data_IF_397754837501
#
_entry.id   IF_397754837501
#
_cell.length_a   1.000
_cell.length_b   1.000
_cell.length_c   1.000
_cell.angle_alpha   90.00
_cell.angle_beta   90.00
_cell.angle_gamma   90.00
#
_symmetry.space_group_name_H-M   'P 1'
#
loop_
_entity.id
_entity.type
_entity.pdbx_description
1 polymer ?
#
# COMPACT_ATOMS: atom_id res chain seq x y z
N UNK A 1 -31.30 54.07 -21.28
CA UNK A 1 -30.33 54.81 -19.98
C UNK A 1 -31.37 54.88 -18.89
N UNK A 2 -30.97 53.97 -17.41
CA UNK A 2 -31.57 53.36 -16.67
C UNK A 2 -31.18 53.23 -15.51
N UNK A 3 -29.42 53.67 -15.20
CA UNK A 3 -29.20 53.07 -13.72
C UNK A 3 -27.63 53.84 -13.31
N UNK A 4 -27.47 54.84 -14.53
CA UNK A 4 -26.21 55.99 -14.01
C UNK A 4 -24.97 55.69 -14.44
N UNK A 5 -24.70 54.55 -14.81
CA UNK A 5 -23.55 54.33 -15.65
C UNK A 5 -23.09 55.23 -16.60
N UNK A 6 -21.90 55.55 -17.24
CA UNK A 6 -21.69 55.78 -18.25
C UNK A 6 -21.29 55.39 -18.74
N UNK A 7 -21.60 55.30 -20.59
CA UNK A 7 -21.34 54.70 -21.74
C UNK A 7 -19.72 53.91 -21.87
N UNK A 8 -19.08 54.52 -21.36
CA UNK A 8 -17.74 54.22 -21.80
C UNK A 8 -17.60 53.11 -20.54
N UNK A 9 -17.95 52.92 -19.13
CA UNK A 9 -17.87 51.73 -17.99
C UNK A 9 -18.94 51.06 -18.41
N UNK A 10 -19.88 51.42 -18.97
CA UNK A 10 -21.10 49.64 -19.76
C UNK A 10 -20.23 49.05 -21.01
N UNK A 11 -19.45 49.40 -21.66
CA UNK A 11 -18.87 49.07 -22.67
C UNK A 11 -17.86 48.37 -22.58
N UNK A 12 -16.76 49.13 -21.33
CA UNK A 12 -15.80 48.02 -20.56
C UNK A 12 -16.52 46.82 -19.88
N UNK A 13 -17.30 47.01 -19.31
CA UNK A 13 -17.44 45.75 -18.32
C UNK A 13 -18.39 44.79 -19.22
N UNK A 14 -18.79 45.27 -20.52
CA UNK A 14 -19.43 43.87 -21.49
C UNK A 14 -18.17 43.40 -21.81
N UNK A 15 -17.29 44.20 -22.72
CA UNK A 15 -15.80 43.99 -23.05
C UNK A 15 -15.02 42.68 -22.00
N UNK A 16 -15.09 43.13 -20.60
CA UNK A 16 -14.58 41.89 -19.51
C UNK A 16 -15.80 40.66 -19.42
N UNK A 17 -17.18 40.83 -19.27
CA UNK A 17 -17.88 40.11 -19.20
C UNK A 17 -17.41 39.01 -20.74
N UNK A 18 -17.32 39.44 -21.77
CA UNK A 18 -17.39 38.11 -23.17
C UNK A 18 -15.88 37.79 -22.77
N UNK A 19 -14.93 38.09 -22.22
CA UNK A 19 -13.88 37.71 -22.07
C UNK A 19 -13.84 36.43 -20.81
N UNK A 20 -14.53 37.16 -20.05
CA UNK A 20 -14.80 35.61 -18.66
C UNK A 20 -15.60 35.31 -19.29
N UNK A 21 -16.22 34.96 -20.02
CA UNK A 21 -17.33 33.68 -20.38
C UNK A 21 -16.84 32.83 -20.79
N UNK A 22 -15.71 33.30 -21.45
CA UNK A 22 -14.95 31.84 -22.17
C UNK A 22 -14.31 31.15 -20.96
N UNK A 23 -14.57 31.18 -19.76
CA UNK A 23 -13.88 30.27 -18.42
C UNK A 23 -14.80 30.55 -17.53
N UNK A 24 -16.25 30.75 -17.88
CA UNK A 24 -17.39 31.10 -17.14
C UNK A 24 -17.64 29.60 -16.20
N UNK A 25 -17.75 29.08 -15.02
CA UNK A 25 -17.65 27.71 -14.81
C UNK A 25 -19.41 27.72 -14.26
N UNK A 26 -20.17 26.66 -14.34
CA UNK A 26 -21.25 26.95 -13.74
C UNK A 26 -21.34 26.23 -12.32
N UNK A 27 -21.89 27.65 -11.71
CA UNK A 27 -21.60 27.69 -10.24
C UNK A 27 -22.32 26.24 -9.42
N UNK A 28 -24.03 26.15 -9.69
CA UNK A 28 -24.47 25.00 -9.10
C UNK A 28 -23.69 23.91 -9.69
N UNK A 29 -22.86 23.63 -10.30
CA UNK A 29 -22.00 22.11 -10.49
C UNK A 29 -21.11 22.42 -8.94
N UNK A 30 -19.90 23.69 -9.63
CA UNK A 30 -18.91 23.61 -8.72
C UNK A 30 -19.49 23.47 -7.15
N UNK A 31 -20.42 24.23 -6.95
CA UNK A 31 -20.72 24.03 -5.29
C UNK A 31 -20.84 22.56 -4.88
N UNK A 32 -21.99 21.84 -5.77
CA UNK A 32 -22.22 20.64 -5.24
C UNK A 32 -21.44 19.60 -5.10
N UNK A 33 -20.08 19.87 -5.72
CA UNK A 33 -18.71 19.07 -5.87
C UNK A 33 -17.80 19.72 -4.66
N UNK A 34 -17.81 20.84 -4.66
CA UNK A 34 -17.25 21.83 -3.40
C UNK A 34 -17.85 21.32 -2.05
N UNK A 35 -18.95 20.42 -1.78
CA UNK A 35 -19.73 20.24 -0.68
C UNK A 35 -19.24 18.77 -0.26
N UNK A 36 -18.92 18.12 -0.98
CA UNK A 36 -18.55 16.73 -0.90
C UNK A 36 -16.81 16.74 -1.04
N UNK A 37 -16.20 17.11 -1.58
CA UNK A 37 -14.75 17.92 -1.27
C UNK A 37 -14.85 18.11 0.27
N UNK A 38 -15.34 18.98 0.52
CA UNK A 38 -15.49 20.08 1.80
C UNK A 38 -15.85 18.52 3.67
N UNK A 39 -16.70 17.81 2.77
CA UNK A 39 -17.32 16.50 3.59
C UNK A 39 -16.03 15.60 3.25
N UNK A 40 -15.48 15.06 2.78
CA UNK A 40 -14.31 14.33 2.94
C UNK A 40 -13.36 14.61 3.26
N UNK A 41 -13.10 16.34 3.61
CA UNK A 41 -11.51 16.33 3.88
C UNK A 41 -12.27 16.68 5.19
N UNK A 42 -13.10 17.20 6.13
CA UNK A 42 -13.74 17.19 7.35
C UNK A 42 -14.02 15.76 7.61
N UNK A 43 -14.59 14.67 7.63
CA UNK A 43 -13.79 13.03 7.57
C UNK A 43 -12.80 12.93 7.86
N UNK A 44 -11.68 12.91 7.26
CA UNK A 44 -10.54 13.02 6.74
C UNK A 44 -9.80 13.39 8.28
N UNK A 45 -10.14 15.10 8.86
CA UNK A 45 -9.25 15.60 9.51
C UNK A 45 -9.76 15.38 11.34
N UNK A 46 -11.64 14.81 10.98
CA UNK A 46 -12.10 14.37 12.41
C UNK A 46 -11.59 12.87 13.15
N UNK A 47 -11.76 12.43 11.77
CA UNK A 47 -11.90 10.38 12.09
C UNK A 47 -11.42 9.76 11.12
N UNK A 48 -9.85 10.89 11.15
CA UNK A 48 -8.69 10.14 10.26
C UNK A 48 -8.74 8.62 9.71
N UNK A 49 -8.62 7.27 11.04
CA UNK A 49 -8.36 5.95 10.95
C UNK A 49 -9.80 5.59 10.31
N UNK A 50 -10.80 6.35 10.41
CA UNK A 50 -11.81 5.24 10.08
C UNK A 50 -11.93 6.03 8.49
N UNK A 51 -11.81 7.34 8.02
CA UNK A 51 -12.01 7.38 6.64
C UNK A 51 -10.66 6.95 5.85
N UNK A 52 -9.33 6.57 6.15
CA UNK A 52 -8.74 6.19 5.40
C UNK A 52 -8.77 4.56 5.57
N UNK A 53 -9.47 3.65 6.22
CA UNK A 53 -9.99 2.51 6.39
C UNK A 53 -10.99 2.55 5.05
N UNK A 54 -12.07 3.07 4.92
CA UNK A 54 -13.02 3.53 4.01
C UNK A 54 -12.30 3.65 2.66
N UNK A 55 -11.00 4.39 2.37
CA UNK A 55 -10.31 4.49 1.50
C UNK A 55 -10.08 3.22 0.42
N UNK A 56 -9.13 3.00 1.86
CA UNK A 56 -8.55 1.88 1.18
C UNK A 56 -9.15 0.43 1.14
N UNK A 57 -10.57 0.49 1.74
CA UNK A 57 -11.75 -0.43 1.39
C UNK A 57 -12.12 -0.57 0.18
N UNK A 58 -12.08 0.86 -0.08
CA UNK A 58 -12.83 1.20 -1.79
C UNK A 58 -11.88 0.81 -3.00
N UNK A 59 -10.53 0.90 -2.36
CA UNK A 59 -10.02 0.87 -3.79
C UNK A 59 -9.03 -0.82 -3.52
N UNK A 60 -9.34 -1.79 -2.62
CA UNK A 60 -8.79 -2.61 -2.16
C UNK A 60 -7.99 -3.70 -3.80
N UNK A 61 -8.94 -3.55 -4.29
CA UNK A 61 -8.56 -4.18 -5.58
C UNK A 61 -7.25 -3.66 -6.50
N UNK A 62 -6.89 -2.78 -6.48
CA UNK A 62 -6.10 -1.58 -6.85
C UNK A 62 -4.81 -1.33 -6.36
N UNK A 63 -3.55 -2.13 -6.48
CA UNK A 63 -2.48 -1.85 -5.58
C UNK A 63 -1.58 -0.84 -5.42
N UNK A 64 -1.97 0.07 -7.20
CA UNK A 64 -1.03 0.98 -7.04
C UNK A 64 -1.70 2.14 -6.38
N UNK A 65 -3.09 2.34 -5.85
CA UNK A 65 -3.73 2.71 -5.22
C UNK A 65 -3.57 2.56 -3.65
N UNK A 66 -3.23 1.05 -3.24
CA UNK A 66 -3.20 0.84 -2.16
C UNK A 66 -1.65 1.33 -1.51
N UNK A 67 -0.73 1.31 -2.24
CA UNK A 67 0.34 1.81 -1.99
C UNK A 67 0.10 2.99 -1.75
N UNK A 68 -0.15 3.80 -2.49
CA UNK A 68 -0.72 5.21 -2.00
C UNK A 68 -1.31 5.78 -0.94
N UNK A 69 -2.27 5.29 -1.03
CA UNK A 69 -3.21 5.65 0.27
C UNK A 69 -2.21 5.25 1.91
N UNK A 70 -1.74 3.80 1.35
CA UNK A 70 -0.77 3.24 2.93
C UNK A 70 0.59 4.28 3.45
N UNK A 71 0.96 4.87 1.93
CA UNK A 71 2.09 6.02 2.76
C UNK A 71 1.36 7.51 2.95
N UNK A 72 0.22 7.79 2.66
CA UNK A 72 -0.62 8.51 3.35
C UNK A 72 -0.94 8.55 4.80
N UNK A 73 -1.59 7.06 5.11
CA UNK A 73 -1.45 6.52 6.69
C UNK A 73 0.18 6.79 7.41
N UNK A 74 0.98 6.90 6.80
CA UNK A 74 2.52 6.51 7.63
C UNK A 74 2.46 8.28 7.37
N UNK A 75 2.54 9.29 6.42
CA UNK A 75 2.54 10.35 6.69
C UNK A 75 1.65 10.78 8.13
N UNK A 76 0.23 10.24 8.30
CA UNK A 76 -0.61 10.60 9.19
C UNK A 76 -0.59 9.83 10.90
N UNK A 77 0.56 9.23 10.63
CA UNK A 77 0.80 8.91 12.25
C UNK A 77 -0.38 7.56 12.28
N UNK A 78 -0.61 6.99 11.28
CA UNK A 78 -1.79 5.79 11.13
C UNK A 78 -0.86 4.64 11.05
N UNK A 79 -0.79 3.79 11.92
CA UNK A 79 -0.18 2.11 11.62
C UNK A 79 -1.10 1.12 11.14
N UNK A 80 -1.08 0.61 9.99
CA UNK A 80 -1.14 -0.13 9.35
C UNK A 80 -0.98 -1.41 9.98
N UNK A 81 -1.91 -2.04 10.32
CA UNK A 81 -1.28 -3.66 11.14
C UNK A 81 -1.38 -4.69 9.95
N UNK A 82 -0.48 -5.28 10.44
CA UNK A 82 -0.43 -6.64 9.03
C UNK A 82 -1.99 -7.48 9.36
N UNK A 83 -2.40 -8.17 8.30
CA UNK A 83 -3.82 -8.99 8.46
C UNK A 83 -3.07 -9.96 9.48
N UNK A 84 -4.35 -10.29 10.24
CA UNK A 84 -4.54 -11.47 10.81
C UNK A 84 -5.78 -12.26 10.92
N UNK A 85 -5.65 -13.85 10.81
CA UNK A 85 -7.21 -14.58 10.58
C UNK A 85 -7.88 -14.70 11.50
N UNK A 86 -7.40 -14.03 13.19
CA UNK A 86 -8.23 -14.23 14.41
C UNK A 86 -8.39 -12.83 14.31
N UNK A 87 -8.01 -11.94 13.48
CA UNK A 87 -8.89 -10.29 14.29
C UNK A 87 -9.32 -9.72 13.03
N UNK A 88 -8.25 -9.88 11.84
CA UNK A 88 -8.90 -9.05 10.77
C UNK A 88 -10.33 -8.97 9.98
N UNK A 89 -10.94 -8.14 9.49
CA UNK A 89 -12.38 -8.38 8.70
C UNK A 89 -12.22 -8.96 7.18
N UNK A 90 -12.93 -9.00 6.54
CA UNK A 90 -13.15 -8.67 4.78
C UNK A 90 -12.33 -7.70 4.31
N UNK A 91 -12.66 -6.23 5.16
CA UNK A 91 -12.25 -5.22 4.37
C UNK A 91 -11.32 -4.52 5.27
N UNK A 92 -10.36 -3.65 5.09
CA UNK A 92 -10.14 -2.76 5.89
C UNK A 92 -10.94 -2.37 7.57
N UNK A 93 -10.26 -2.54 8.30
CA UNK A 93 -10.85 -2.21 9.93
C UNK A 93 -10.50 -1.37 10.48
N UNK A 94 -10.67 -0.94 11.47
CA UNK A 94 -10.35 0.13 12.28
C UNK A 94 -10.14 -0.63 13.73
N UNK A 95 -8.62 -0.55 14.00
CA UNK A 95 -8.51 -1.49 15.60
C UNK A 95 -8.70 0.25 16.78
N UNK A 96 -8.89 -0.67 17.83
CA UNK A 96 -8.48 0.10 19.43
C UNK A 96 -7.14 1.03 18.69
N UNK A 97 -6.97 2.39 19.30
CA UNK A 97 -5.86 2.95 19.06
C UNK A 97 -5.61 3.84 17.98
N UNK A 98 -6.49 3.73 17.28
CA UNK A 98 -6.34 4.29 15.68
C UNK A 98 -5.64 3.32 14.71
N UNK A 99 -5.62 2.16 14.89
CA UNK A 99 -4.73 1.53 13.76
C UNK A 99 -5.75 0.72 12.88
N UNK A 100 -5.10 0.71 11.82
CA UNK A 100 -6.15 0.00 10.64
C UNK A 100 -5.41 -1.30 10.36
N UNK A 101 -6.60 -2.21 10.53
CA UNK A 101 -5.91 -3.76 10.16
C UNK A 101 -6.30 -3.85 8.83
N UNK A 102 -4.94 -4.65 8.35
CA UNK A 102 -5.49 -4.79 6.91
C UNK A 102 -6.41 -6.15 6.30
N UNK A 103 -7.26 -5.39 5.56
CA UNK A 103 -8.55 -6.38 5.14
C UNK A 103 -7.85 -7.70 4.87
N UNK A 104 -8.63 -9.39 4.85
CA UNK A 104 -8.09 -9.96 4.20
C UNK A 104 -8.50 -10.34 2.58
N UNK A 105 -9.63 -9.72 2.26
CA UNK A 105 -9.82 -9.45 0.57
C UNK A 105 -8.93 -8.90 0.28
N UNK A 106 -8.23 -7.84 0.41
CA UNK A 106 -7.09 -7.04 -0.10
C UNK A 106 -5.66 -7.99 -0.50
N UNK A 107 -5.50 -9.21 0.13
CA UNK A 107 -4.48 -9.99 0.04
C UNK A 107 -4.87 -11.03 -1.76
N UNK A 108 -3.47 -10.71 -2.54
CA UNK A 108 -3.47 -10.95 -3.91
C UNK A 108 -3.80 -11.99 -4.14
N UNK A 109 -5.16 -12.52 -4.88
CA UNK A 109 -5.79 -13.66 -5.18
C UNK A 109 -6.61 -14.60 -4.06
N UNK A 110 -6.92 -13.66 -2.98
CA UNK A 110 -7.78 -13.98 -2.24
C UNK A 110 -9.64 -13.76 -2.36
N UNK A 111 -9.34 -12.71 -2.85
CA UNK A 111 -11.19 -12.30 -3.11
C UNK A 111 -11.94 -12.02 -2.16
N UNK A 112 -13.41 -11.67 -2.21
CA UNK A 112 -14.05 -11.36 -1.04
C UNK A 112 -14.78 -12.76 -0.82
N UNK A 113 -14.81 -13.45 -1.66
CA UNK A 113 -15.43 -14.74 -1.38
C UNK A 113 -14.94 -15.92 -0.39
N UNK A 114 -13.76 -15.57 -0.77
CA UNK A 114 -12.85 -16.31 0.46
C UNK A 114 -12.29 -15.94 1.67
N UNK A 115 -12.11 -14.18 1.97
CA UNK A 115 -12.51 -13.75 2.88
C UNK A 115 -13.46 -14.16 4.09
N UNK A 116 -14.23 -13.93 3.23
CA UNK A 116 -15.66 -13.92 3.77
C UNK A 116 -15.90 -15.55 4.53
N UNK A 117 -15.47 -16.87 3.64
CA UNK A 117 -15.79 -17.59 4.35
C UNK A 117 -14.48 -17.99 5.22
N UNK A 118 -13.68 -17.26 5.38
CA UNK A 118 -12.64 -17.31 7.11
C UNK A 118 -13.05 -16.69 7.81
N UNK A 119 -13.84 -15.56 7.87
CA UNK A 119 -14.51 -14.86 8.70
C UNK A 119 -15.92 -15.63 9.37
N UNK A 120 -16.55 -16.06 8.23
CA UNK A 120 -17.69 -17.25 9.05
C UNK A 120 -17.14 -18.73 9.60
N UNK A 121 -15.80 -18.78 9.54
CA UNK A 121 -15.56 -20.18 10.10
C UNK A 121 -14.92 -20.01 11.29
N UNK A 122 -14.50 -18.51 11.51
CA UNK A 122 -14.00 -17.60 12.71
C UNK A 122 -15.41 -17.96 13.82
N UNK A 123 -16.43 -17.21 12.93
CA UNK A 123 -17.55 -16.76 13.97
C UNK A 123 -18.07 -18.34 14.54
N UNK A 124 -18.13 -18.91 14.00
CA UNK A 124 -18.95 -20.15 14.31
C UNK A 124 -18.46 -20.80 15.79
N UNK A 125 -16.70 -20.91 15.38
CA UNK A 125 -16.03 -22.13 16.33
C UNK A 125 -14.74 -21.63 16.73
N UNK A 126 -15.30 -20.02 17.17
CA UNK A 126 -13.73 -19.40 17.90
C UNK A 126 -12.48 -18.92 17.18
N UNK A 127 -11.55 -18.48 17.53
CA UNK A 127 -10.27 -18.56 16.94
C UNK A 127 -9.93 -19.77 16.64
N UNK A 128 -9.12 -19.96 15.70
CA UNK A 128 -8.21 -20.67 15.04
C UNK A 128 -6.78 -20.71 15.94
N UNK A 129 -6.75 -21.81 16.13
CA UNK A 129 -6.00 -22.07 16.96
C UNK A 129 -4.50 -22.46 16.65
N UNK A 130 -4.61 -23.24 15.65
CA UNK A 130 -3.37 -23.52 14.56
C UNK A 130 -3.50 -24.06 13.12
N UNK A 131 -2.29 -24.00 12.55
CA UNK A 131 -2.53 -24.04 10.94
C UNK A 131 -3.85 -25.37 10.76
N UNK A 132 -3.42 -26.70 11.20
CA UNK A 132 -3.94 -27.87 11.19
C UNK A 132 -5.00 -27.33 11.56
N UNK A 133 -6.01 -26.59 12.29
CA UNK A 133 -7.37 -26.11 13.27
C UNK A 133 -7.89 -24.87 11.82
N UNK A 134 -7.24 -24.64 11.45
CA UNK A 134 -7.33 -23.36 10.35
C UNK A 134 -7.47 -24.04 8.93
N UNK A 135 -6.87 -24.79 8.27
CA UNK A 135 -6.97 -26.20 7.59
C UNK A 135 -7.82 -26.86 7.26
N UNK A 136 -8.54 -27.58 8.81
CA UNK A 136 -9.70 -28.51 8.51
C UNK A 136 -11.10 -27.39 8.84
N UNK A 137 -11.28 -26.06 8.87
CA UNK A 137 -12.48 -25.96 9.32
C UNK A 137 -12.81 -24.32 8.16
N UNK A 138 -12.17 -24.00 6.99
CA UNK A 138 -12.23 -23.26 6.07
C UNK A 138 -12.18 -24.25 4.71
N UNK A 139 -13.57 -23.56 4.35
CA UNK A 139 -14.00 -24.37 3.38
C UNK A 139 -13.24 -24.36 1.86
N UNK A 140 -12.73 -25.62 1.57
CA UNK A 140 -11.59 -25.70 0.84
C UNK A 140 -12.18 -25.07 -0.94
N UNK A 141 -13.24 -25.34 -1.04
CA UNK A 141 -13.91 -25.06 -2.33
C UNK A 141 -13.81 -23.40 -2.78
N UNK A 142 -13.37 -22.52 -1.41
CA UNK A 142 -13.66 -21.37 -1.68
C UNK A 142 -12.23 -21.03 -1.26
N UNK A 143 -11.38 -21.38 -0.27
CA UNK A 143 -10.31 -20.79 -0.20
C UNK A 143 -8.90 -21.70 -0.74
N UNK A 144 -8.15 -21.83 -1.95
CA UNK A 144 -7.26 -22.60 -2.37
C UNK A 144 -6.35 -22.37 -1.44
N UNK A 145 -5.52 -23.73 -1.85
CA UNK A 145 -4.06 -23.85 -1.31
C UNK A 145 -3.21 -22.66 -1.64
N UNK A 146 -3.19 -22.47 -2.81
CA UNK A 146 -2.44 -20.71 -3.28
C UNK A 146 -3.06 -19.60 -2.60
N UNK A 147 -4.11 -19.45 -2.13
CA UNK A 147 -4.75 -18.11 -1.10
C UNK A 147 -4.35 -18.65 -0.10
N UNK A 148 -3.92 -20.11 0.64
CA UNK A 148 -3.67 -20.30 2.11
C UNK A 148 -1.65 -19.92 2.01
N UNK A 149 -0.98 -20.30 0.70
CA UNK A 149 -0.01 -19.95 0.67
C UNK A 149 0.52 -18.16 0.64
N UNK A 150 -0.61 -17.69 0.01
CA UNK A 150 -0.75 -16.13 0.00
C UNK A 150 -0.90 -15.31 1.20
N UNK A 151 -2.10 -15.87 2.36
CA UNK A 151 -1.75 -15.74 3.75
C UNK A 151 -0.81 -15.90 4.49
N UNK A 152 -0.03 -16.67 4.36
CA UNK A 152 0.83 -17.03 4.80
C UNK A 152 1.86 -16.04 4.69
N UNK A 153 2.45 -15.96 3.00
CA UNK A 153 3.09 -14.91 3.03
C UNK A 153 2.96 -13.44 3.62
N UNK A 154 1.78 -13.14 3.61
CA UNK A 154 0.78 -11.77 4.28
C UNK A 154 1.05 -11.34 5.54
N UNK A 155 1.28 -12.64 6.75
CA UNK A 155 1.46 -12.73 8.14
C UNK A 155 -0.03 -12.75 8.34
N UNK A 156 -0.71 -13.40 7.56
CA UNK A 156 -2.46 -13.26 8.57
C UNK A 156 -2.72 -14.62 9.19
N UNK A 157 -1.25 -15.12 8.87
CA UNK A 157 -1.18 -16.70 10.01
C UNK A 157 -0.38 -16.78 10.41
N UNK A 158 0.25 -15.42 10.80
CA UNK A 158 1.89 -15.52 11.69
C UNK A 158 1.54 -15.73 13.11
N UNK A 159 -0.30 -15.78 13.48
CA UNK A 159 -0.30 -16.37 15.25
C UNK A 159 -0.27 -17.71 15.10
N UNK A 160 -0.31 -18.66 14.28
CA UNK A 160 -0.87 -20.14 14.08
C UNK A 160 0.41 -21.60 14.02
N UNK A 161 1.50 -20.10 14.20
CA UNK A 161 2.58 -20.86 13.90
C UNK A 161 4.16 -20.95 14.38
N UNK A 162 5.04 -20.77 14.32
CA UNK A 162 6.55 -20.47 15.62
C UNK A 162 7.00 -18.89 14.31
N UNK A 163 6.82 -19.52 12.12
CA UNK A 163 7.46 -18.61 11.88
C UNK A 163 6.47 -18.61 10.08
N UNK A 164 6.73 -18.14 9.18
CA UNK A 164 6.14 -18.11 7.90
C UNK A 164 6.40 -19.50 7.10
N UNK A 165 8.28 -19.38 7.05
CA UNK A 165 9.01 -20.19 6.45
C UNK A 165 8.48 -21.79 6.54
N UNK A 166 8.01 -22.21 8.24
CA UNK A 166 7.85 -23.17 9.16
C UNK A 166 5.85 -23.43 8.57
N UNK A 167 5.35 -22.55 8.71
CA UNK A 167 3.74 -22.60 8.29
C UNK A 167 4.23 -23.12 6.94
N UNK A 168 4.72 -21.96 5.79
CA UNK A 168 4.96 -23.01 4.45
C UNK A 168 4.94 -24.47 4.28
N UNK A 169 6.17 -24.47 5.14
CA UNK A 169 6.68 -26.05 4.81
C UNK A 169 5.53 -27.17 5.21
N UNK A 170 4.54 -26.63 6.34
CA UNK A 170 3.55 -28.06 6.98
C UNK A 170 2.47 -27.37 6.16
N UNK A 171 2.09 -26.66 5.35
CA UNK A 171 0.94 -26.17 4.83
C UNK A 171 0.78 -27.50 3.56
N UNK A 172 1.09 -28.14 2.93
CA UNK A 172 1.48 -29.51 2.08
C UNK A 172 0.60 -30.17 2.66
N UNK A 173 0.90 -30.56 3.92
CA UNK A 173 0.28 -32.22 4.57
C UNK A 173 -1.07 -31.71 5.88
N UNK A 174 -1.05 -30.26 6.00
CA UNK A 174 -2.18 -29.54 6.77
C UNK A 174 -3.06 -29.40 5.84
N UNK A 175 -3.25 -29.29 5.03
CA UNK A 175 -3.76 -28.70 3.90
C UNK A 175 -4.67 -30.34 3.06
N UNK A 176 -3.83 -31.44 2.86
CA UNK A 176 -3.77 -32.88 2.24
C UNK A 176 -4.70 -33.57 3.29
N UNK A 177 -4.34 -33.54 4.88
CA UNK A 177 -5.30 -34.29 6.08
C UNK A 177 -6.55 -33.61 6.00
N UNK A 178 -7.02 -32.23 5.68
CA UNK A 178 -8.39 -31.32 6.29
C UNK A 178 -9.06 -31.94 4.26
N UNK A 179 -8.79 -32.22 3.53
CA UNK A 179 -9.16 -32.88 2.17
C UNK A 179 -9.51 -33.89 2.63
N UNK A 180 -8.82 -35.30 3.09
CA UNK A 180 -9.06 -36.45 3.54
C UNK A 180 -10.11 -36.13 4.49
N UNK A 181 -10.11 -35.39 5.51
CA UNK A 181 -11.11 -35.48 6.54
C UNK A 181 -12.64 -34.82 5.71
N UNK A 182 -12.62 -33.66 5.07
CA UNK A 182 -13.12 -32.88 4.40
C UNK A 182 -14.35 -34.09 3.53
N UNK A 183 -13.46 -35.08 2.56
CA UNK A 183 -14.10 -36.25 1.90
C UNK A 183 -14.32 -37.71 2.68
N UNK A 184 -13.83 -37.64 3.43
CA UNK A 184 -14.44 -38.63 4.60
C UNK A 184 -15.78 -38.22 5.32
N UNK A 185 -16.00 -37.06 5.64
CA UNK A 185 -17.34 -36.63 6.21
C UNK A 185 -18.35 -36.55 5.22
N UNK A 186 -18.11 -35.97 4.00
CA UNK A 186 -19.03 -35.95 2.94
C UNK A 186 -19.52 -37.36 2.45
N UNK A 187 -18.86 -38.26 2.50
CA UNK A 187 -18.58 -40.10 2.16
C UNK A 187 -19.93 -40.64 3.21
N UNK A 188 -19.99 -40.05 4.77
CA UNK A 188 -21.06 -40.23 5.60
C UNK A 188 -19.98 -41.62 6.57
N UNK A 189 -18.67 -41.76 6.17
CA UNK A 189 -17.65 -42.45 7.14
C UNK A 189 -17.86 -41.27 8.08
N UNK A 190 -18.73 -41.72 9.27
CA UNK A 190 -18.10 -40.88 10.59
C UNK A 190 -17.28 -41.98 11.27
N UNK A 191 -16.02 -41.51 11.21
CA UNK A 191 -15.07 -42.58 11.46
C UNK A 191 -15.05 -42.94 12.72
N UNK A 192 -15.07 -44.13 12.97
CA UNK A 192 -15.83 -45.26 13.80
C UNK A 192 -14.96 -44.80 15.15
N UNK A 193 -13.75 -44.48 14.70
CA UNK A 193 -12.24 -44.31 15.22
C UNK A 193 -11.70 -42.84 15.59
N UNK A 194 -12.27 -41.44 15.31
CA UNK A 194 -12.57 -40.68 15.83
C UNK A 194 -12.25 -40.12 17.35
N UNK A 195 -13.05 -40.96 17.65
CA UNK A 195 -12.95 -40.67 19.38
C UNK A 195 -10.96 -41.07 19.80
N UNK A 196 -10.52 -41.76 18.97
CA UNK A 196 -9.04 -42.82 19.39
C UNK A 196 -8.24 -42.18 18.97
N UNK A 197 -7.34 -41.76 19.25
CA UNK A 197 -6.26 -41.16 18.53
C UNK A 197 -6.52 -40.04 17.78
N UNK A 198 -6.40 -38.62 18.02
CA UNK A 198 -5.29 -37.80 16.79
C UNK A 198 -4.71 -38.75 16.48
N UNK A 199 -4.52 -39.09 15.17
CA UNK A 199 -3.53 -39.72 14.42
C UNK A 199 -1.96 -38.63 14.56
N UNK A 200 -1.22 -38.79 15.26
CA UNK A 200 -0.19 -38.37 16.00
C UNK A 200 -0.17 -36.42 15.19
N UNK A 201 -0.35 -35.51 16.02
CA UNK A 201 1.41 -34.74 17.03
C UNK A 201 2.48 -35.78 16.47
N UNK A 202 2.61 -36.31 15.37
CA UNK A 202 3.86 -36.80 14.50
C UNK A 202 4.28 -35.69 13.65
N UNK A 203 5.18 -34.79 13.05
CA UNK A 203 6.36 -34.71 13.92
C UNK A 203 6.52 -33.44 14.42
N UNK A 204 7.57 -33.09 15.80
CA UNK A 204 7.63 -31.97 16.28
C UNK A 204 7.66 -30.44 14.86
N UNK A 205 7.41 -29.67 15.66
CA UNK A 205 6.89 -28.70 13.70
C UNK A 205 8.11 -28.23 13.20
N UNK A 206 8.52 -28.74 12.08
CA UNK A 206 10.00 -28.53 11.62
C UNK A 206 9.92 -26.58 11.92
N UNK A 207 10.93 -26.63 12.42
CA UNK A 207 11.08 -24.87 12.99
C UNK A 207 12.20 -24.57 12.05
N UNK A 208 11.96 -23.99 10.91
CA UNK A 208 12.60 -23.67 9.41
C UNK A 208 13.10 -22.69 9.51
N UNK A 209 14.52 -22.27 9.55
CA UNK A 209 15.06 -20.71 9.99
C UNK A 209 14.25 -19.68 9.44
N UNK A 210 14.14 -18.54 10.28
CA UNK A 210 13.04 -17.40 9.70
C UNK A 210 13.96 -16.54 8.60
N UNK A 211 12.87 -15.46 7.67
CA UNK A 211 13.16 -14.94 6.89
C UNK A 211 14.09 -14.14 6.87
N UNK A 212 15.15 -13.51 6.19
CA UNK A 212 16.19 -12.48 6.01
C UNK A 212 14.24 -11.27 6.08
N UNK A 213 14.84 -10.14 6.05
CA UNK A 213 14.93 -8.98 5.80
C UNK A 213 14.01 -8.74 4.37
N UNK A 214 14.77 -9.32 3.87
CA UNK A 214 14.60 -9.13 2.16
C UNK A 214 13.78 -10.37 1.49
N UNK A 215 13.83 -11.80 2.01
CA UNK A 215 12.91 -12.45 1.62
C UNK A 215 11.46 -12.03 2.64
N UNK A 216 11.15 -11.98 3.34
CA UNK A 216 9.96 -11.11 4.10
C UNK A 216 9.49 -10.21 3.36
N UNK A 217 10.04 -9.31 2.82
CA UNK A 217 9.78 -7.76 1.85
C UNK A 217 9.20 -8.35 0.94
N UNK A 218 10.23 -9.24 -0.10
CA UNK A 218 9.93 -10.01 -1.15
C UNK A 218 8.38 -10.78 -1.46
N UNK A 219 8.20 -11.34 -0.06
CA UNK A 219 7.01 -12.37 0.40
C UNK A 219 5.71 -11.30 0.58
N UNK A 220 5.84 -10.25 1.45
CA UNK A 220 4.64 -9.29 0.96
C UNK A 220 4.20 -8.85 -0.14
N UNK A 221 5.58 -8.27 -0.80
CA UNK A 221 5.08 -7.94 -2.18
C UNK A 221 4.38 -8.74 -2.96
N UNK A 222 4.90 -9.82 -3.21
CA UNK A 222 3.93 -10.88 -3.76
C UNK A 222 3.03 -11.08 -3.45
N UNK A 223 2.39 -11.40 -2.43
CA UNK A 223 1.32 -11.12 -1.20
C UNK A 223 0.36 -10.18 -1.32
N UNK A 224 0.27 -8.86 -0.58
CA UNK A 224 -0.16 -7.67 -0.36
C UNK A 224 -0.16 -6.71 -1.74
N UNK A 225 1.19 -6.99 -2.50
CA UNK A 225 1.33 -5.79 -3.64
C UNK A 225 2.25 -4.65 -3.08
N UNK A 226 2.68 -4.57 -1.95
CA UNK A 226 3.39 -3.32 -1.37
C UNK A 226 4.23 -3.83 -0.25
N UNK A 227 4.81 -2.93 0.26
CA UNK A 227 6.06 -3.15 1.52
C UNK A 227 5.43 -3.12 2.65
N UNK A 228 4.97 -4.05 3.90
CA UNK A 228 4.19 -3.24 4.96
C UNK A 228 4.97 -3.27 6.18
N UNK A 229 6.03 -4.35 6.66
CA UNK A 229 6.70 -4.35 7.34
C UNK A 229 7.97 -3.24 7.75
N UNK A 230 8.43 -3.04 6.45
CA UNK A 230 9.64 -2.29 5.87
C UNK A 230 9.65 -1.57 4.53
N UNK A 231 10.58 -1.33 4.57
CA UNK A 231 10.98 -0.50 3.16
C UNK A 231 12.49 -1.40 2.51
N UNK A 232 12.37 -1.74 1.52
CA UNK A 232 13.87 -2.48 0.84
C UNK A 232 15.24 -1.78 0.92
N UNK A 233 15.16 -0.49 1.07
CA UNK A 233 16.43 0.72 0.84
C UNK A 233 16.47 0.30 2.92
N UNK A 234 15.96 -0.54 3.37
CA UNK A 234 16.25 -0.39 5.14
C UNK A 234 17.17 -0.67 5.17
N UNK A 235 18.35 -1.90 4.77
CA UNK A 235 19.26 -2.32 4.95
C UNK A 235 20.66 -1.62 4.92
N UNK A 236 20.07 -0.26 3.86
CA UNK A 236 21.43 0.59 3.32
C UNK A 236 20.80 1.96 4.16
N UNK A 237 20.11 1.94 4.71
CA UNK A 237 19.87 3.24 5.52
C UNK A 237 21.48 3.87 6.43
N UNK A 238 22.01 3.15 7.07
CA UNK A 238 23.11 3.17 7.93
C UNK A 238 24.77 3.76 6.61
N UNK A 239 24.31 2.83 5.62
CA UNK A 239 25.63 3.19 4.36
C UNK A 239 25.04 4.84 3.44
N UNK A 240 24.11 4.89 3.55
CA UNK A 240 23.14 5.95 2.76
C UNK A 240 24.18 7.90 3.17
N UNK A 241 24.66 7.69 4.02
CA UNK A 241 25.26 9.06 4.58
C UNK A 241 26.86 8.77 3.60
N UNK A 242 27.64 7.54 3.57
CA UNK A 242 28.19 7.52 2.58
C UNK A 242 28.53 7.03 1.53
N UNK A 243 27.25 7.08 0.66
CA UNK A 243 27.20 6.89 -0.93
C UNK A 243 26.59 7.92 -1.44
N UNK A 244 25.55 8.83 -0.65
CA UNK A 244 24.90 9.73 -1.12
C UNK A 244 25.24 11.08 -0.08
N UNK A 245 24.55 12.50 -0.52
CA UNK A 245 24.84 13.85 0.04
C UNK A 245 23.97 13.61 1.00
N UNK A 246 23.13 12.97 1.12
CA UNK A 246 21.92 12.85 2.17
C UNK A 246 20.37 11.60 2.53
N UNK A 247 19.81 11.61 3.33
CA UNK A 247 18.55 10.95 3.16
C UNK A 247 17.95 12.14 2.13
N UNK A 248 17.30 11.28 1.51
CA UNK A 248 15.71 11.61 0.30
C UNK A 248 14.80 12.87 1.36
N UNK A 249 14.28 12.32 2.77
CA UNK A 249 13.56 13.24 3.08
C UNK A 249 14.06 14.53 3.71
N UNK A 250 15.80 14.33 4.05
CA UNK A 250 16.02 15.64 4.74
C UNK A 250 16.84 16.87 3.44
N UNK A 251 16.77 16.19 2.38
CA UNK A 251 17.02 17.01 1.34
C UNK A 251 15.84 17.50 0.71
N UNK A 252 14.50 17.11 0.79
CA UNK A 252 13.56 17.63 0.34
C UNK A 252 13.42 18.50 1.62
N UNK A 253 12.77 18.37 2.63
CA UNK A 253 12.95 19.30 3.36
C UNK A 253 13.70 20.22 3.63
N UNK A 254 14.80 20.33 3.11
CA UNK A 254 16.19 21.49 3.16
C UNK A 254 16.05 22.40 2.06
N UNK A 255 14.86 22.10 0.55
CA UNK A 255 14.65 23.02 -0.12
C UNK A 255 13.60 23.06 0.36
N UNK A 256 12.80 23.09 0.90
CA UNK A 256 11.55 23.65 1.61
C UNK A 256 11.31 25.09 2.27
N UNK A 257 12.74 24.53 3.24
CA UNK A 257 13.42 25.58 4.41
C UNK A 257 13.81 26.86 4.12
N UNK A 258 14.67 27.06 3.03
CA UNK A 258 15.04 28.30 2.90
C UNK A 258 14.01 29.79 2.85
N UNK A 259 14.29 30.38 3.35
CA UNK A 259 13.56 31.59 3.32
C UNK A 259 13.41 32.34 2.04
N UNK A 260 12.41 32.95 1.95
CA UNK A 260 11.78 33.51 0.57
C UNK A 260 12.86 34.95 0.09
N UNK A 261 13.82 35.14 0.66
CA UNK A 261 14.35 36.52 0.69
C UNK A 261 15.08 36.58 0.16
N UNK A 262 15.44 35.73 -0.65
CA UNK A 262 16.76 35.83 -1.90
C UNK A 262 16.30 35.76 -3.14
N UNK A 263 15.21 36.97 -3.86
CA UNK A 263 15.54 37.32 -4.73
C UNK A 263 16.71 37.45 -5.79
N UNK A 264 16.89 35.92 -6.61
CA UNK A 264 17.82 36.05 -7.57
C UNK A 264 19.15 35.16 -7.41
N UNK A 265 18.88 33.66 -6.80
CA UNK A 265 19.94 32.49 -6.91
C UNK A 265 19.14 31.53 -7.08
N UNK A 266 18.10 30.99 -8.15
CA UNK A 266 17.95 29.15 -8.18
C UNK A 266 19.28 28.98 -7.98
N UNK A 267 20.09 28.66 -7.06
CA UNK A 267 21.13 27.81 -6.74
C UNK A 267 20.97 26.38 -6.99
N UNK A 268 20.94 25.99 -8.52
CA UNK A 268 20.95 24.03 -8.96
C UNK A 268 22.28 23.89 -8.00
N UNK A 269 21.86 22.87 -7.01
CA UNK A 269 22.60 22.21 -6.53
C UNK A 269 22.68 20.64 -7.21
N UNK A 270 23.96 20.47 -7.35
CA UNK A 270 24.45 19.04 -7.53
C UNK A 270 24.11 18.25 -6.30
N UNK A 271 23.00 17.20 -6.29
CA UNK A 271 22.89 15.87 -5.40
C UNK A 271 23.22 14.69 -5.97
N UNK A 272 23.59 13.91 -4.67
CA UNK A 272 23.47 12.39 -5.72
C UNK A 272 22.76 11.82 -4.26
N UNK A 273 21.68 10.97 -4.64
CA UNK A 273 21.11 10.29 -4.19
C UNK A 273 20.85 9.13 -4.33
N UNK A 274 20.46 8.12 -3.23
CA UNK A 274 20.20 6.68 -3.45
C UNK A 274 19.21 6.06 -2.55
N UNK A 275 18.08 5.01 -3.28
CA UNK A 275 16.94 4.94 -3.22
C UNK A 275 16.44 3.76 -3.99
N UNK A 276 15.28 3.40 -4.19
CA UNK A 276 14.39 2.49 -5.33
C UNK A 276 14.19 3.23 -6.28
N UNK A 277 13.72 2.79 -7.22
CA UNK A 277 13.33 3.68 -8.78
C UNK A 277 11.59 2.99 -8.43
N UNK A 278 10.81 3.79 -8.58
CA UNK A 278 9.62 3.73 -8.84
C UNK A 278 9.00 4.10 -9.61
N UNK A 279 7.57 3.95 -10.21
CA UNK A 279 6.68 4.72 -11.25
C UNK A 279 7.44 5.45 -12.10
N UNK A 280 8.37 4.23 -13.20
CA UNK A 280 8.62 4.71 -14.57
C UNK A 280 7.91 5.41 -15.49
N UNK A 281 7.90 6.29 -15.81
CA UNK A 281 6.78 6.90 -16.50
C UNK A 281 7.58 7.54 -17.94
N UNK A 282 7.12 7.32 -19.23
CA UNK A 282 7.42 7.64 -20.47
C UNK A 282 6.34 8.75 -20.97
N UNK A 283 6.84 9.79 -21.44
CA UNK A 283 6.00 10.94 -22.25
C UNK A 283 6.50 11.61 -23.14
N UNK A 284 7.09 10.91 -24.23
CA UNK A 284 7.60 11.98 -25.50
C UNK A 284 9.32 11.68 -25.38
N UNK A 285 10.15 12.64 -25.22
CA UNK A 285 11.55 12.56 -24.71
C UNK A 285 11.86 12.71 -23.11
N UNK A 286 10.65 13.10 -22.70
CA UNK A 286 11.19 12.76 -21.11
C UNK A 286 11.02 11.72 -20.26
N UNK A 287 11.47 11.07 -19.51
CA UNK A 287 11.44 9.77 -18.41
C UNK A 287 11.10 10.22 -17.14
N UNK A 288 10.47 10.20 -16.54
CA UNK A 288 9.78 10.76 -15.08
C UNK A 288 9.87 9.17 -14.21
N UNK A 289 10.79 9.08 -13.13
CA UNK A 289 10.14 8.43 -11.79
C UNK A 289 10.48 8.82 -10.52
N UNK A 290 10.45 7.99 -9.72
CA UNK A 290 10.64 8.58 -8.24
C UNK A 290 11.58 7.50 -7.40
N UNK A 291 12.56 8.35 -6.71
CA UNK A 291 13.67 7.69 -6.09
C UNK A 291 13.07 7.84 -4.66
N UNK A 292 12.68 6.14 -3.87
CA UNK A 292 12.37 6.65 -2.69
C UNK A 292 13.15 5.63 -1.71
N UNK A 293 13.53 6.43 -0.41
CA UNK A 293 15.09 5.93 0.55
C UNK A 293 14.05 5.44 1.72
N UNK A 294 12.57 5.05 2.37
CA UNK A 294 11.86 5.06 3.25
C UNK A 294 11.95 6.40 3.88
N UNK A 295 12.94 7.32 3.75
CA UNK A 295 12.71 8.89 4.75
C UNK A 295 12.16 9.22 3.55
N UNK A 296 11.85 9.70 2.44
CA UNK A 296 10.74 10.56 1.52
C UNK A 296 11.45 10.06 0.07
N UNK A 297 10.75 10.74 -0.65
CA UNK A 297 10.32 10.50 -2.08
C UNK A 297 11.06 12.03 -2.89
N UNK A 298 11.48 11.25 -3.86
CA UNK A 298 12.07 12.58 -4.92
C UNK A 298 11.62 12.09 -6.06
N UNK A 299 10.68 12.83 -6.87
CA UNK A 299 10.47 12.99 -8.39
C UNK A 299 12.16 13.15 -9.54
N UNK A 300 12.23 12.19 -10.40
CA UNK A 300 13.83 12.04 -11.28
C UNK A 300 13.47 12.46 -12.66
N UNK A 301 13.26 13.40 -12.95
CA UNK A 301 13.26 13.93 -14.56
C UNK A 301 14.63 13.11 -15.85
N UNK A 302 14.23 12.52 -16.39
CA UNK A 302 15.57 12.03 -17.18
C UNK A 302 15.19 12.39 -18.92
N UNK A 303 16.06 13.26 -19.39
CA UNK A 303 15.88 13.27 -20.96
C UNK A 303 16.20 12.02 -21.87
N UNK A 304 15.62 12.19 -23.21
CA UNK A 304 16.03 11.14 -23.83
C UNK A 304 17.76 10.09 -24.02
N UNK A 305 18.67 11.67 -24.30
CA UNK A 305 20.20 11.13 -23.95
C UNK A 305 20.09 10.47 -23.18
N UNK A 306 20.00 10.93 -21.71
CA UNK A 306 20.39 10.06 -20.38
C UNK A 306 19.43 9.15 -19.99
N UNK A 307 18.47 9.01 -20.54
CA UNK A 307 17.74 7.07 -20.99
C UNK A 307 18.09 6.65 -21.47
N UNK A 308 18.56 6.36 -22.98
CA UNK A 308 19.48 5.67 -23.57
C UNK A 308 20.52 4.97 -23.30
N UNK A 309 21.09 5.87 -22.34
CA UNK A 309 22.85 5.47 -21.99
C UNK A 309 22.34 4.60 -20.57
N UNK A 310 21.37 4.95 -19.73
CA UNK A 310 21.19 4.29 -18.56
C UNK A 310 19.80 3.31 -18.25
N UNK A 311 19.23 2.95 -19.19
CA UNK A 311 17.85 2.28 -19.38
C UNK A 311 18.09 1.24 -18.62
N UNK A 312 19.65 -0.05 -18.89
CA UNK A 312 19.72 -1.10 -18.06
C UNK A 312 19.35 -0.96 -16.81
N UNK A 313 19.61 0.10 -16.05
CA UNK A 313 19.86 0.29 -15.00
C UNK A 313 18.64 0.32 -14.25
N UNK A 314 17.52 0.49 -15.65
CA UNK A 314 15.97 1.48 -14.75
C UNK A 314 15.45 -0.20 -14.35
N UNK A 315 15.77 -1.18 -14.60
CA UNK A 315 15.49 -2.75 -14.39
C UNK A 315 15.28 -2.96 -13.04
N UNK A 316 14.73 -3.71 -13.11
CA UNK A 316 14.46 -4.64 -11.37
C UNK A 316 14.32 -3.90 -10.03
N UNK A 317 14.00 -4.08 -8.96
CA UNK A 317 13.92 -3.57 -7.83
C UNK A 317 15.06 -4.29 -7.02
N UNK A 318 16.19 -3.06 -7.69
CA UNK A 318 17.26 -2.49 -7.08
C UNK A 318 17.52 -1.22 -6.34
N UNK A 319 18.33 -1.20 -5.40
CA UNK A 319 18.99 0.17 -4.95
C UNK A 319 19.74 1.06 -6.13
N UNK A 320 19.70 1.61 -6.41
CA UNK A 320 20.40 3.40 -7.61
C UNK A 320 20.63 4.19 -6.54
N UNK A 321 22.11 4.26 -6.77
CA UNK A 321 22.14 5.92 -6.86
C UNK A 321 22.36 6.72 -8.04
N UNK A 322 21.80 7.74 -7.76
CA UNK A 322 21.26 8.75 -8.71
C UNK A 322 22.26 10.24 -8.43
N UNK A 323 22.97 10.43 -9.69
CA UNK A 323 23.42 11.43 -9.25
C UNK A 323 22.58 12.74 -9.92
N UNK A 324 22.68 14.30 -10.05
CA UNK A 324 21.83 15.14 -10.68
C UNK A 324 21.55 16.40 -10.35
N UNK A 325 21.07 17.28 -11.13
CA UNK A 325 20.70 18.75 -10.60
C UNK A 325 19.47 18.93 -9.59
N UNK A 326 19.55 19.40 -8.53
CA UNK A 326 18.13 19.52 -7.82
C UNK A 326 18.05 21.04 -8.24
N UNK A 327 16.41 20.91 -8.48
CA UNK A 327 15.55 21.75 -8.73
C UNK A 327 14.54 22.09 -7.81
N UNK A 328 13.83 23.07 -7.79
CA UNK A 328 12.53 23.45 -6.76
C UNK A 328 11.78 23.59 -7.67
N UNK A 329 10.99 23.11 -8.16
CA UNK A 329 9.56 22.68 -9.24
C UNK A 329 8.45 23.83 -8.39
N UNK A 330 8.26 25.22 -8.33
CA UNK A 330 7.22 25.81 -7.87
C UNK A 330 5.93 25.72 -7.86
N UNK A 331 5.90 24.71 -9.22
CA UNK A 331 4.09 24.25 -10.04
C UNK A 331 3.61 23.31 -9.18
N UNK A 332 4.10 22.21 -8.47
CA UNK A 332 3.55 20.76 -8.10
C UNK A 332 2.65 20.86 -6.64
N UNK A 333 2.75 22.03 -5.57
CA UNK A 333 1.58 21.72 -4.96
C UNK A 333 0.40 22.61 -5.28
N UNK A 334 -0.68 21.86 -6.19
CA UNK A 334 -1.99 22.18 -5.33
C UNK A 334 -3.02 21.21 -6.02
#
# INVERSE_FOLDING_TARGET
MGKGASQSDVSHIFDLMEKFAGYGFNKSHSVAYAVLSYQTAWLKAHYPAAFMAAALSSDMDNTDRLETLKRECDAMNLPVLPPEVNQSAEQFSVEAANAIRYGLAAIKGMGIAAASAICEGRAKLNKYKDLYDFCNRVDHKKVSRRAMEALIKAGALDALGPNRPSLLAALPGAHGQAEQNARAQEAGQDDLFSGGSSIAAIAGAIVIRDWTSSDLLAAERESLGLYLSGHPFDQYLADCPHIATGYIGNIAAGASGTNHDAYGSQSSREVTLAGILTDIRKRGNRVTMYLDDSTGRLEITMFQESYQRFRHLLEGEAVRVVSGTLRHDDFIND
#
